data_IF_859688463843
#
_entry.id   IF_859688463843
#
_cell.length_a   1.000
_cell.length_b   1.000
_cell.length_c   1.000
_cell.angle_alpha   90.00
_cell.angle_beta   90.00
_cell.angle_gamma   90.00
#
_symmetry.space_group_name_H-M   'P 1'
#
loop_
_entity.id
_entity.type
_entity.pdbx_description
1 polymer ?
#
# COMPACT_ATOMS: atom_id res chain seq x y z
N UNK A 1 -9.01 15.75 -4.22
CA UNK A 1 -10.67 15.10 -3.94
C UNK A 1 -10.68 14.44 -2.90
N UNK A 2 -9.83 13.37 -2.07
CA UNK A 2 -9.53 12.72 -0.88
C UNK A 2 -9.67 13.77 0.07
N UNK A 3 -8.64 14.94 0.13
CA UNK A 3 -8.83 15.55 1.12
C UNK A 3 -10.24 15.70 1.79
N UNK A 4 -10.70 16.55 0.87
CA UNK A 4 -12.61 17.12 0.77
C UNK A 4 -13.53 15.88 1.81
N UNK A 5 -12.99 14.66 1.44
CA UNK A 5 -13.97 13.41 2.02
C UNK A 5 -13.39 13.16 2.96
N UNK A 6 -12.02 13.03 3.49
CA UNK A 6 -11.76 12.80 4.60
C UNK A 6 -12.21 13.98 5.51
N UNK A 7 -12.06 14.80 5.36
CA UNK A 7 -12.56 16.36 6.10
C UNK A 7 -14.45 15.84 6.48
N UNK A 8 -14.70 15.71 5.68
CA UNK A 8 -16.10 15.44 5.96
C UNK A 8 -16.82 14.10 6.48
N UNK A 9 -15.95 12.93 6.50
CA UNK A 9 -15.86 11.74 7.16
C UNK A 9 -15.20 11.91 8.74
N UNK A 10 -14.77 13.11 9.15
CA UNK A 10 -13.87 13.43 9.94
C UNK A 10 -12.36 12.41 10.45
N UNK A 11 -11.89 12.22 9.10
CA UNK A 11 -11.07 11.45 9.16
C UNK A 11 -9.60 12.44 9.34
N UNK A 12 -8.81 11.85 10.09
CA UNK A 12 -7.54 12.71 10.25
C UNK A 12 -6.30 12.79 9.04
N UNK A 13 -5.57 14.05 8.43
CA UNK A 13 -4.71 13.57 7.55
C UNK A 13 -3.65 12.42 7.77
N UNK A 14 -3.33 12.09 6.29
CA UNK A 14 -2.43 11.40 6.58
C UNK A 14 -0.84 11.58 7.17
N UNK A 15 -0.61 10.37 8.48
CA UNK A 15 0.47 10.88 8.73
C UNK A 15 1.70 9.81 8.39
N UNK A 16 1.68 9.05 7.49
CA UNK A 16 2.38 8.09 6.81
C UNK A 16 2.21 8.64 5.25
N UNK A 17 3.28 9.06 4.79
CA UNK A 17 3.67 9.54 3.19
C UNK A 17 3.49 8.42 2.49
N UNK A 18 3.63 8.68 1.16
CA UNK A 18 3.41 7.17 0.04
C UNK A 18 4.79 6.93 -0.07
N UNK A 19 6.06 7.44 -0.11
CA UNK A 19 7.46 6.48 0.49
C UNK A 19 7.96 5.95 1.65
N UNK A 20 6.97 6.11 2.76
CA UNK A 20 7.05 5.56 3.77
C UNK A 20 6.31 4.44 4.05
N UNK A 21 5.14 4.31 3.26
CA UNK A 21 4.25 2.99 3.02
C UNK A 21 4.90 2.34 1.91
N UNK A 22 5.95 2.56 0.66
CA UNK A 22 6.10 1.73 0.32
C UNK A 22 7.60 1.35 1.03
N UNK A 23 7.91 2.06 1.63
CA UNK A 23 9.36 1.64 2.57
C UNK A 23 8.66 -0.02 3.15
N UNK A 24 7.56 0.67 4.32
CA UNK A 24 7.02 -0.61 4.66
C UNK A 24 7.03 -1.70 4.25
N UNK A 25 6.19 -1.60 2.91
CA UNK A 25 5.91 -2.64 2.06
C UNK A 25 7.00 -3.17 1.74
N UNK A 26 8.55 -2.81 1.06
CA UNK A 26 9.48 -3.31 0.87
C UNK A 26 9.96 -4.49 2.11
N UNK A 27 10.13 -3.57 2.92
CA UNK A 27 10.21 -4.70 3.98
C UNK A 27 9.89 -5.96 4.32
N UNK A 28 8.12 -5.40 4.63
CA UNK A 28 7.44 -6.50 4.07
C UNK A 28 7.23 -8.16 3.45
N UNK A 29 7.62 -7.46 2.12
CA UNK A 29 7.59 -8.22 1.12
C UNK A 29 9.53 -9.20 1.64
N UNK A 30 10.19 -8.38 1.63
CA UNK A 30 11.78 -8.77 2.09
C UNK A 30 11.44 -10.07 3.75
N UNK A 31 10.38 -9.81 4.63
CA UNK A 31 10.31 -10.70 5.43
C UNK A 31 9.46 -11.91 5.46
N UNK A 32 8.70 -11.92 4.22
CA UNK A 32 8.18 -12.84 4.04
C UNK A 32 8.69 -13.55 2.84
N UNK A 33 9.74 -13.30 2.32
CA UNK A 33 10.79 -14.12 1.21
C UNK A 33 9.37 -13.66 -0.07
N UNK A 34 8.97 -12.52 -0.36
CA UNK A 34 8.29 -12.14 -1.49
C UNK A 34 9.21 -11.72 -2.51
N UNK A 35 9.22 -11.32 -3.51
CA UNK A 35 10.18 -10.89 -4.33
C UNK A 35 9.17 -9.44 -4.79
N UNK A 36 9.94 -8.38 -4.67
CA UNK A 36 9.65 -6.79 -5.08
C UNK A 36 9.80 -7.02 -5.96
N UNK A 37 8.59 -6.70 -7.61
CA UNK A 37 8.65 -6.43 -8.62
C UNK A 37 8.18 -5.10 -8.77
N UNK A 38 8.94 -4.47 -10.04
CA UNK A 38 8.77 -3.10 -10.93
C UNK A 38 7.34 -3.60 -11.82
N UNK A 39 6.55 -2.83 -13.06
CA UNK A 39 6.44 -1.15 -11.79
C UNK A 39 5.63 -1.27 -11.02
N UNK A 40 5.88 -0.83 -9.72
CA UNK A 40 4.77 -0.60 -8.58
C UNK A 40 3.69 0.48 -8.58
N UNK A 41 2.71 0.46 -8.88
CA UNK A 41 1.68 1.17 -8.38
C UNK A 41 1.15 1.28 -6.86
N UNK A 42 0.84 2.42 -6.39
CA UNK A 42 0.63 3.03 -5.19
C UNK A 42 -0.67 3.48 -5.47
N UNK A 43 -1.87 3.45 -4.96
CA UNK A 43 -3.36 4.37 -4.93
C UNK A 43 -3.51 5.01 -3.36
N UNK A 44 -3.25 5.78 -3.15
CA UNK A 44 -3.69 6.46 -1.96
C UNK A 44 -5.52 6.36 -1.75
N UNK A 45 -5.38 6.16 -0.75
CA UNK A 45 -7.58 5.79 -0.21
C UNK A 45 -7.92 6.34 0.88
N UNK A 46 -8.62 6.73 1.44
CA UNK A 46 -9.35 7.64 2.46
C UNK A 46 -8.70 7.34 3.96
N UNK A 47 -8.31 5.66 3.59
CA UNK A 47 -7.42 5.43 5.62
C UNK A 47 -6.53 4.43 5.01
N UNK A 48 -6.16 4.08 3.96
CA UNK A 48 -5.12 3.02 3.83
C UNK A 48 -4.38 3.89 2.12
N UNK A 49 -2.99 3.26 1.86
CA UNK A 49 -2.26 3.10 1.07
C UNK A 49 -2.57 1.74 0.23
N UNK A 50 -2.85 1.49 -1.24
CA UNK A 50 -2.85 0.29 -1.39
C UNK A 50 -1.37 0.40 -2.91
N UNK A 51 -0.73 -0.90 -2.33
CA UNK A 51 0.25 -1.14 -3.02
C UNK A 51 0.07 -1.91 -3.70
N UNK A 52 0.40 -2.13 -4.84
CA UNK A 52 0.42 -3.28 -6.13
C UNK A 52 2.05 -3.70 -6.77
N UNK A 53 2.69 -4.38 -6.58
CA UNK A 53 4.04 -5.14 -7.79
C UNK A 53 3.60 -5.51 -8.74
N UNK A 54 4.05 -5.53 -9.64
CA UNK A 54 4.57 -5.61 -10.94
C UNK A 54 3.23 -5.51 -11.60
N UNK A 55 2.49 -4.31 -11.28
CA UNK A 55 1.65 -3.93 -11.81
C UNK A 55 0.71 -3.73 -13.25
N UNK A 56 1.64 -4.30 -14.20
CA UNK A 56 1.52 -4.09 -15.45
C UNK A 56 1.24 -5.51 -15.81
N UNK A 57 1.22 -6.69 -15.37
CA UNK A 57 1.43 -8.08 -15.43
C UNK A 57 0.32 -8.56 -14.72
N UNK A 58 0.79 -9.77 -14.72
CA UNK A 58 -0.35 -11.34 -14.17
C UNK A 58 0.45 -12.01 -13.21
N UNK A 59 -0.22 -12.61 -12.07
CA UNK A 59 0.57 -13.64 -11.12
C UNK A 59 2.22 -12.92 -10.72
N UNK A 60 2.05 -13.09 -9.59
CA UNK A 60 3.35 -12.75 -8.71
C UNK A 60 3.12 -11.29 -7.90
N UNK A 61 1.95 -10.94 -8.41
CA UNK A 61 1.69 -9.80 -7.68
C UNK A 61 1.81 -9.40 -6.18
N UNK A 62 2.42 -8.67 -5.67
CA UNK A 62 1.99 -8.27 -4.30
C UNK A 62 0.82 -7.37 -3.85
N UNK A 63 0.03 -7.58 -3.71
CA UNK A 63 -1.11 -6.80 -2.97
C UNK A 63 -0.98 -6.07 -1.66
N UNK A 64 -0.98 -4.89 -1.38
CA UNK A 64 -0.72 -4.76 0.28
C UNK A 64 -1.43 -3.45 0.18
N UNK A 65 -2.17 -3.51 1.73
CA UNK A 65 -2.73 -2.35 2.00
C UNK A 65 -2.23 -1.98 3.46
N UNK A 66 -1.74 -0.64 3.21
CA UNK A 66 -0.83 0.44 4.82
C UNK A 66 -2.38 1.06 5.38
N UNK A 67 -1.90 1.36 6.36
CA UNK A 67 -2.75 2.15 7.20
C UNK A 67 -2.21 3.55 6.98
N UNK A 68 -2.65 4.86 6.90
CA UNK A 68 -2.20 6.17 6.70
C UNK A 68 -1.73 6.74 7.82
N UNK A 69 -2.28 6.61 9.10
CA UNK A 69 -1.85 6.98 9.91
C UNK A 69 -0.96 6.16 10.80
N UNK A 70 -0.38 5.14 10.93
CA UNK A 70 0.09 4.32 11.88
C UNK A 70 1.30 3.52 10.83
N UNK A 71 1.06 3.44 9.55
CA UNK A 71 1.63 2.78 8.62
C UNK A 71 2.14 1.11 9.00
N UNK A 72 0.99 0.95 9.84
CA UNK A 72 0.39 -0.61 10.31
C UNK A 72 0.31 -1.37 8.61
N UNK A 73 0.59 -2.92 7.92
CA UNK A 73 0.45 -3.53 7.35
C UNK A 73 -1.63 -4.52 7.49
N UNK A 74 -1.94 -3.50 6.88
CA UNK A 74 -3.74 -4.28 7.17
C UNK A 74 -4.10 -5.28 6.30
N UNK A 75 -3.36 -5.58 5.45
CA UNK A 75 -3.65 -6.58 4.63
C UNK A 75 -2.15 -6.99 3.77
N UNK A 76 -2.26 -8.06 3.10
CA UNK A 76 -0.79 -8.54 2.77
C UNK A 76 -1.58 -9.77 1.88
N UNK A 77 -1.10 -9.86 0.28
CA UNK A 77 -1.10 -11.40 -0.34
C UNK A 77 -0.48 -11.27 -1.40
N UNK A 78 0.17 -12.88 -1.67
CA UNK A 78 0.75 -12.55 -3.26
C UNK A 78 -0.04 -13.18 -3.96
N UNK A 79 -0.32 -12.67 -5.45
CA UNK A 79 -1.01 -13.37 -6.19
C UNK A 79 -0.22 -14.97 -6.39
N UNK A 80 -1.19 -15.81 -6.94
CA UNK A 80 -0.26 -17.43 -7.09
C UNK A 80 -0.17 -17.26 -8.81
N UNK A 81 0.58 -17.23 -9.27
CA UNK A 81 1.35 -17.52 -10.97
C UNK A 81 0.16 -18.74 -11.42
#
# INVERSE_FOLDING_TARGET
MLGVMRKLLRIAPPLVTEERALEVARRECAERGWEWREPVRVTEGLREYVIMTNAVARGGNVWMAIDIHTGAVLRASLASR
#
